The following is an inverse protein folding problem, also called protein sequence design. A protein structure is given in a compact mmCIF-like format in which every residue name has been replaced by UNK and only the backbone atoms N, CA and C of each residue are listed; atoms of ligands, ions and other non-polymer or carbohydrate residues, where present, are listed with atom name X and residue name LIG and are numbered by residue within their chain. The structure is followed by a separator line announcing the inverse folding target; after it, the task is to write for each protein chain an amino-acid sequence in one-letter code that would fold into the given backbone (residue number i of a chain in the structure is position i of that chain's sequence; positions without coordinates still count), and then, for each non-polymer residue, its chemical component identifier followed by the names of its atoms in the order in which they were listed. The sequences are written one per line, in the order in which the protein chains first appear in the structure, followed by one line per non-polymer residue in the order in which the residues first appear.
data_IF_011334377575
#
_entry.id   IF_011334377575
#
_cell.length_a   1.000
_cell.length_b   1.000
_cell.length_c   1.000
_cell.angle_alpha   90.00
_cell.angle_beta   90.00
_cell.angle_gamma   90.00
#
_symmetry.space_group_name_H-M   'P 1'
#
loop_
_entity.id
_entity.type
_entity.pdbx_description
1 polymer ?
#
# COMPACT_ATOMS: atom_id res chain seq x y z
N UNK A 1 -5.12 -46.14 8.41
CA UNK A 1 -5.58 -45.46 7.47
C UNK A 1 -5.14 -46.51 6.33
N UNK A 2 -5.65 -46.11 5.16
CA UNK A 2 -5.01 -47.34 3.67
C UNK A 2 -5.09 -46.20 2.90
N UNK A 3 -4.06 -45.69 2.05
CA UNK A 3 -3.85 -44.91 0.60
C UNK A 3 -3.27 -45.95 -0.45
N UNK A 4 -3.96 -45.60 -1.46
CA UNK A 4 -4.20 -46.35 -2.86
C UNK A 4 -3.58 -45.20 -3.73
N UNK A 5 -1.89 -44.90 -4.19
CA UNK A 5 -1.40 -44.47 -5.31
C UNK A 5 -1.68 -44.53 -6.50
N UNK A 6 -2.97 -43.74 -7.31
CA UNK A 6 -3.49 -44.30 -8.43
C UNK A 6 -2.40 -43.92 -9.67
N UNK A 7 -1.25 -42.27 -9.13
CA UNK A 7 -0.41 -41.78 -10.21
C UNK A 7 0.67 -41.87 -9.03
N UNK A 8 2.05 -41.42 -10.41
CA UNK A 8 3.06 -40.29 -9.74
C UNK A 8 3.65 -39.80 -11.00
N UNK A 9 3.41 -38.64 -10.67
CA UNK A 9 3.80 -37.49 -11.92
C UNK A 9 5.10 -36.89 -11.40
N UNK A 10 5.68 -36.20 -11.96
CA UNK A 10 7.30 -35.76 -11.71
C UNK A 10 7.16 -33.74 -12.14
N UNK A 11 7.79 -33.42 -11.18
CA UNK A 11 8.02 -31.72 -12.30
C UNK A 11 8.85 -31.97 -13.06
N UNK A 12 8.85 -31.33 -14.20
CA UNK A 12 9.58 -30.69 -14.67
C UNK A 12 9.53 -29.53 -15.43
N UNK A 13 10.74 -28.67 -14.92
CA UNK A 13 10.86 -27.20 -15.78
C UNK A 13 10.59 -26.93 -17.18
N UNK A 14 9.51 -26.21 -16.99
CA UNK A 14 8.83 -25.53 -18.64
C UNK A 14 10.51 -24.84 -19.10
N UNK A 15 10.19 -25.54 -20.55
CA UNK A 15 11.59 -25.05 -21.60
C UNK A 15 11.21 -23.35 -21.76
N UNK A 16 12.04 -22.73 -21.89
CA UNK A 16 11.59 -21.23 -22.08
C UNK A 16 11.80 -21.12 -23.52
N UNK A 17 10.20 -21.07 -24.01
CA UNK A 17 9.87 -21.07 -25.64
C UNK A 17 8.27 -20.88 -25.69
N UNK A 18 7.72 -20.80 -26.82
CA UNK A 18 6.64 -20.46 -26.93
C UNK A 18 5.24 -20.75 -26.33
N UNK A 19 5.48 -22.37 -26.08
CA UNK A 19 4.82 -23.04 -25.56
C UNK A 19 4.22 -22.66 -23.99
N UNK A 20 5.31 -22.53 -23.60
CA UNK A 20 5.72 -21.92 -21.77
C UNK A 20 5.03 -20.34 -22.12
N UNK A 21 5.53 -19.72 -22.96
CA UNK A 21 5.22 -18.26 -22.55
C UNK A 21 3.72 -18.21 -23.01
N UNK A 22 2.87 -18.75 -24.20
CA UNK A 22 1.38 -18.89 -24.76
C UNK A 22 0.77 -19.40 -23.22
N UNK A 23 0.89 -20.21 -22.61
CA UNK A 23 0.52 -20.84 -21.20
C UNK A 23 0.09 -19.72 -20.19
N UNK A 24 1.58 -18.95 -19.73
CA UNK A 24 1.34 -18.08 -18.63
C UNK A 24 0.26 -16.36 -19.60
N UNK A 25 1.24 -16.21 -20.41
CA UNK A 25 0.36 -14.78 -20.94
C UNK A 25 -0.90 -15.00 -21.61
N UNK A 26 -0.74 -15.95 -22.40
CA UNK A 26 -1.95 -16.25 -23.55
C UNK A 26 -1.04 -16.47 -25.04
N UNK A 27 -2.05 -16.61 -25.66
CA UNK A 27 -1.49 -16.71 -27.65
C UNK A 27 -1.01 -15.90 -27.64
N UNK A 28 0.26 -15.91 -28.87
CA UNK A 28 0.71 -14.78 -29.12
C UNK A 28 0.88 -13.78 -28.23
N UNK A 29 1.22 -13.42 -27.40
CA UNK A 29 1.20 -11.92 -26.33
C UNK A 29 2.74 -11.60 -25.85
N UNK A 30 3.53 -13.05 -26.14
CA UNK A 30 4.76 -13.39 -26.07
C UNK A 30 5.40 -13.61 -27.05
N UNK A 31 6.46 -13.30 -27.58
CA UNK A 31 6.83 -14.23 -28.62
C UNK A 31 8.63 -13.99 -28.63
N UNK A 32 9.27 -13.75 -27.50
CA UNK A 32 10.19 -13.98 -27.69
C UNK A 32 10.64 -14.17 -25.46
N UNK A 33 12.07 -14.69 -25.82
CA UNK A 33 12.24 -14.86 -24.50
C UNK A 33 12.77 -13.71 -23.53
N UNK A 34 13.14 -12.41 -24.55
CA UNK A 34 13.20 -11.44 -23.63
C UNK A 34 12.31 -10.27 -23.08
N UNK A 35 11.15 -10.53 -24.35
CA UNK A 35 9.75 -10.49 -23.72
C UNK A 35 9.23 -10.91 -22.42
N UNK A 36 9.33 -12.32 -22.44
CA UNK A 36 8.88 -12.93 -21.66
C UNK A 36 9.54 -12.54 -19.89
N UNK A 37 10.83 -12.08 -20.28
CA UNK A 37 11.62 -12.04 -18.82
C UNK A 37 11.73 -10.67 -18.50
N UNK A 38 11.24 -9.54 -19.28
CA UNK A 38 10.71 -8.14 -19.44
C UNK A 38 9.37 -7.99 -18.81
N UNK A 39 8.46 -8.79 -18.72
CA UNK A 39 7.12 -9.35 -18.06
C UNK A 39 7.26 -9.83 -16.65
N UNK A 40 8.08 -10.98 -16.81
CA UNK A 40 8.38 -11.35 -15.46
C UNK A 40 9.15 -10.41 -14.28
N UNK A 41 10.45 -9.19 -15.08
CA UNK A 41 10.87 -8.49 -14.09
C UNK A 41 9.99 -7.58 -13.96
N UNK A 42 8.88 -7.02 -14.72
CA UNK A 42 7.82 -5.95 -14.99
C UNK A 42 6.73 -6.17 -13.91
N UNK A 43 6.23 -7.59 -13.39
CA UNK A 43 5.15 -8.34 -12.37
C UNK A 43 5.99 -8.31 -11.24
N UNK A 44 7.29 -9.09 -11.16
CA UNK A 44 8.13 -8.77 -9.61
C UNK A 44 8.26 -6.87 -9.56
N UNK A 45 8.57 -6.16 -10.46
CA UNK A 45 8.89 -4.98 -9.57
C UNK A 45 7.59 -4.22 -9.26
N UNK A 46 6.47 -4.47 -10.21
CA UNK A 46 5.11 -4.14 -9.80
C UNK A 46 4.64 -4.60 -8.11
N UNK A 47 4.83 -5.76 -8.38
CA UNK A 47 4.57 -6.53 -6.94
C UNK A 47 5.23 -5.78 -5.16
N UNK A 48 6.68 -5.41 -5.87
CA UNK A 48 7.66 -4.80 -4.78
C UNK A 48 7.00 -3.49 -4.70
N UNK A 49 6.67 -2.80 -5.37
CA UNK A 49 6.60 -0.95 -5.74
C UNK A 49 5.60 -0.78 -4.15
N UNK A 50 4.72 -1.49 -3.91
CA UNK A 50 4.09 -0.72 -2.36
C UNK A 50 5.06 -1.09 -1.51
N UNK A 51 5.78 -2.03 -1.04
CA UNK A 51 6.48 -2.10 0.00
C UNK A 51 7.57 -0.62 -0.06
N UNK A 52 8.33 -0.43 -1.71
CA UNK A 52 9.44 0.58 -1.25
C UNK A 52 8.18 2.11 -1.22
N UNK A 53 7.15 1.97 -1.61
CA UNK A 53 6.68 3.26 -1.56
C UNK A 53 6.26 3.42 -0.11
N UNK A 54 5.28 2.28 1.13
CA UNK A 54 5.60 2.32 1.88
C UNK A 54 6.47 2.98 2.99
N UNK A 55 8.14 2.33 2.49
CA UNK A 55 9.21 2.65 3.31
C UNK A 55 9.66 4.01 3.31
N UNK A 56 9.55 4.47 1.71
CA UNK A 56 9.75 6.09 1.58
C UNK A 56 8.60 7.07 2.45
N UNK A 57 7.21 6.38 2.43
CA UNK A 57 6.80 7.62 3.62
C UNK A 57 6.97 7.58 4.82
N UNK A 58 7.54 6.38 5.06
CA UNK A 58 7.95 6.34 6.67
C UNK A 58 8.88 7.12 6.62
N UNK A 59 9.91 7.24 5.93
CA UNK A 59 11.39 7.67 5.86
C UNK A 59 11.44 9.36 5.34
N UNK A 60 9.70 9.87 4.78
CA UNK A 60 9.43 11.08 4.33
C UNK A 60 8.97 11.47 5.96
N UNK A 61 7.98 10.34 6.46
CA UNK A 61 7.55 11.34 7.86
C UNK A 61 8.20 11.55 8.56
N UNK A 62 9.47 10.92 8.88
CA UNK A 62 10.45 11.19 10.30
C UNK A 62 11.72 12.39 9.63
N UNK A 63 11.91 12.40 8.51
CA UNK A 63 13.05 13.96 7.87
C UNK A 63 11.93 15.05 8.12
N UNK A 64 10.52 14.52 7.44
CA UNK A 64 9.71 16.28 7.74
C UNK A 64 9.26 16.37 9.16
N UNK A 65 8.64 15.41 10.19
CA UNK A 65 8.46 15.85 11.30
C UNK A 65 9.76 16.40 11.94
N UNK A 66 10.78 15.75 11.98
CA UNK A 66 12.32 16.38 12.40
C UNK A 66 12.15 18.15 12.23
N UNK A 67 11.82 18.11 11.02
CA UNK A 67 11.94 19.84 10.72
C UNK A 67 10.23 20.78 11.39
N UNK A 68 9.16 19.72 12.07
CA UNK A 68 8.08 20.52 12.35
C UNK A 68 8.69 20.16 14.13
N UNK A 69 9.89 19.87 14.66
CA UNK A 69 10.15 20.24 15.91
C UNK A 69 9.46 21.16 16.57
N UNK A 70 9.78 22.31 16.53
CA UNK A 70 9.14 23.42 16.85
C UNK A 70 7.57 23.95 16.80
N UNK A 71 7.09 23.52 16.62
CA UNK A 71 5.52 22.94 16.09
C UNK A 71 4.67 22.95 17.76
N UNK A 72 4.60 24.07 18.34
CA UNK A 72 3.53 23.62 19.66
C UNK A 72 2.15 23.05 19.47
N UNK A 73 1.98 22.08 20.44
CA UNK A 73 0.43 22.12 19.99
C UNK A 73 -0.21 21.76 21.69
N UNK A 74 -1.66 22.69 22.39
CA UNK A 74 -2.20 22.15 23.38
C UNK A 74 -2.64 20.95 23.85
N UNK A 75 -1.91 20.48 24.58
CA UNK A 75 -1.56 19.06 25.16
C UNK A 75 -2.82 19.16 26.01
N UNK A 76 -2.58 19.69 26.66
CA UNK A 76 -3.81 19.65 27.88
C UNK A 76 -5.22 19.92 27.46
N UNK A 77 -5.45 20.00 26.37
CA UNK A 77 -6.44 20.43 25.36
C UNK A 77 -7.02 18.61 25.06
N UNK A 78 -5.69 18.61 23.98
CA UNK A 78 -5.75 17.50 23.83
C UNK A 78 -5.82 16.42 24.38
N UNK A 79 -5.48 15.51 25.41
CA UNK A 79 -5.73 15.19 26.53
C UNK A 79 -6.88 14.71 27.21
N UNK A 80 -7.82 16.06 27.35
CA UNK A 80 -9.09 16.64 27.69
C UNK A 80 -10.16 15.55 26.90
N UNK A 81 -9.74 15.93 25.12
CA UNK A 81 -10.64 15.24 24.06
C UNK A 81 -10.17 14.34 24.38
N UNK A 82 -9.37 13.73 23.97
CA UNK A 82 -8.99 12.00 24.06
C UNK A 82 -10.07 11.19 25.19
N UNK A 83 -9.67 11.66 26.49
CA UNK A 83 -10.47 11.14 27.78
C UNK A 83 -11.71 11.46 27.76
N UNK A 84 -11.94 11.81 26.69
CA UNK A 84 -14.20 12.81 26.66
C UNK A 84 -14.35 12.08 25.32
N UNK A 85 -13.76 11.67 24.32
CA UNK A 85 -14.07 10.63 23.31
C UNK A 85 -13.75 9.07 23.44
N UNK A 86 -13.03 8.95 24.28
CA UNK A 86 -12.43 7.61 24.28
C UNK A 86 -13.18 6.80 26.08
N UNK A 87 -14.14 6.41 26.61
CA UNK A 87 -14.69 6.21 27.63
C UNK A 87 -13.48 4.64 28.75
N UNK A 88 -12.82 3.76 27.54
CA UNK A 88 -11.60 3.02 27.77
C UNK A 88 -10.67 3.60 28.28
N UNK A 89 -9.71 4.89 28.25
CA UNK A 89 -8.46 5.54 28.31
C UNK A 89 -8.37 5.95 29.64
N UNK A 90 -7.57 5.77 30.06
CA UNK A 90 -7.10 6.18 31.48
C UNK A 90 -6.21 7.46 30.83
N UNK A 91 -5.57 8.27 32.38
CA UNK A 91 -4.93 9.48 32.31
C UNK A 91 -3.40 8.72 31.95
N UNK A 92 -3.30 7.67 32.90
CA UNK A 92 -2.22 6.83 32.38
C UNK A 92 -1.67 6.65 31.61
N UNK A 93 -2.36 6.07 30.60
CA UNK A 93 -2.06 5.21 29.24
C UNK A 93 -2.25 6.73 27.90
N UNK A 94 -3.65 7.97 28.48
CA UNK A 94 -3.25 8.92 27.37
C UNK A 94 -2.02 9.57 27.51
N UNK A 95 -1.49 9.53 28.49
CA UNK A 95 0.09 10.27 29.33
C UNK A 95 1.14 9.60 28.15
N UNK A 96 0.95 8.47 28.40
CA UNK A 96 1.92 7.67 27.90
C UNK A 96 1.80 7.91 26.14
N UNK A 97 0.56 7.27 25.46
CA UNK A 97 0.74 7.33 24.43
C UNK A 97 0.80 9.04 23.54
N UNK A 98 0.54 9.83 24.07
CA UNK A 98 0.29 11.39 23.81
C UNK A 98 1.62 12.19 22.95
N UNK A 99 2.93 11.90 23.21
CA UNK A 99 3.99 12.11 22.45
C UNK A 99 3.83 11.42 20.70
N UNK A 100 3.32 10.39 21.00
CA UNK A 100 2.96 8.99 19.47
C UNK A 100 1.32 10.16 19.04
N UNK A 101 1.27 10.31 19.23
CA UNK A 101 -0.69 10.92 19.23
C UNK A 101 -0.32 11.91 18.54
N UNK A 102 0.72 13.15 19.21
CA UNK A 102 0.82 14.40 18.52
C UNK A 102 1.98 14.02 16.94
N UNK A 103 2.65 13.62 17.34
CA UNK A 103 3.73 13.07 16.07
C UNK A 103 2.72 12.47 15.07
N UNK A 104 1.43 11.83 15.42
CA UNK A 104 0.86 11.38 14.11
C UNK A 104 -0.18 12.54 13.58
N UNK A 105 -0.77 13.31 14.78
CA UNK A 105 -1.24 15.28 14.50
C UNK A 105 -0.42 15.73 13.57
N UNK A 106 0.58 16.16 14.03
CA UNK A 106 1.60 16.61 13.60
C UNK A 106 2.00 15.93 11.66
N UNK A 107 1.89 14.86 11.58
CA UNK A 107 2.06 14.18 10.09
C UNK A 107 0.34 14.66 9.56
N UNK A 108 -0.71 14.50 10.14
CA UNK A 108 -1.48 14.21 9.42
C UNK A 108 -2.41 16.00 8.69
N UNK A 109 -1.38 16.99 9.40
CA UNK A 109 -1.59 18.49 9.26
C UNK A 109 -0.83 18.60 8.13
N UNK A 110 0.34 17.74 8.39
CA UNK A 110 1.31 18.25 7.20
C UNK A 110 0.85 18.05 5.69
N UNK A 111 0.30 16.73 6.07
CA UNK A 111 -0.22 16.10 4.65
C UNK A 111 -1.53 16.95 3.98
N UNK A 112 -2.44 17.57 4.67
CA UNK A 112 -3.47 18.13 4.58
C UNK A 112 -3.04 19.42 4.02
N UNK A 113 -1.52 20.20 4.45
CA UNK A 113 -0.79 21.11 4.10
C UNK A 113 -0.77 21.12 2.85
N UNK A 114 0.23 20.10 2.56
CA UNK A 114 0.72 19.96 1.30
C UNK A 114 -0.24 19.34 0.25
N UNK A 115 -1.73 18.96 0.75
CA UNK A 115 -2.51 18.47 -0.49
C UNK A 115 -3.21 20.03 -0.98
N UNK A 116 -3.32 20.75 0.30
CA UNK A 116 -4.08 22.02 -0.04
C UNK A 116 -3.32 23.17 -0.70
N UNK A 117 -1.92 23.40 -0.29
CA UNK A 117 -0.74 24.03 -1.18
C UNK A 117 -0.58 24.00 -2.67
N UNK A 118 -0.84 22.23 -2.98
CA UNK A 118 0.08 22.47 -4.21
C UNK A 118 -1.41 22.05 -4.92
N UNK A 119 -2.35 22.01 -4.65
CA UNK A 119 -4.33 21.63 -5.11
C UNK A 119 -4.40 20.39 -5.54
N UNK A 120 -3.59 19.58 -5.04
CA UNK A 120 -3.59 18.36 -5.31
C UNK A 120 -5.22 17.55 -5.10
N UNK A 121 -5.67 17.02 -6.21
CA UNK A 121 -6.49 16.25 -6.30
C UNK A 121 -6.36 14.70 -6.92
N UNK A 122 -7.22 13.96 -5.73
CA UNK A 122 -7.59 12.49 -6.30
C UNK A 122 -8.59 12.54 -7.35
N UNK A 123 -7.65 12.14 -8.77
CA UNK A 123 -9.28 11.48 -10.04
C UNK A 123 -10.02 10.42 -9.53
N UNK A 124 -10.92 10.64 -10.07
CA UNK A 124 -11.71 8.97 -10.35
C UNK A 124 -10.99 7.82 -10.83
N UNK A 125 -9.97 7.99 -11.38
CA UNK A 125 -9.82 6.79 -12.17
C UNK A 125 -8.74 6.25 -10.72
N UNK A 126 -7.80 7.49 -10.11
CA UNK A 126 -7.10 7.11 -8.68
C UNK A 126 -7.51 6.14 -7.84
N UNK A 127 -9.05 6.86 -7.67
CA UNK A 127 -9.91 6.60 -6.53
C UNK A 127 -10.68 4.82 -6.97
N UNK A 128 -10.52 4.81 -8.13
CA UNK A 128 -11.35 3.11 -8.48
C UNK A 128 -9.97 2.17 -8.37
N UNK A 129 -8.79 2.62 -8.84
CA UNK A 129 -7.66 1.65 -8.21
C UNK A 129 -7.51 1.10 -7.71
N UNK A 130 -7.31 2.84 -6.73
CA UNK A 130 -7.12 2.20 -4.73
C UNK A 130 -8.61 1.78 -3.96
N UNK A 131 -9.46 1.78 -4.76
CA UNK A 131 -10.87 0.85 -4.33
C UNK A 131 -10.41 -0.49 -4.93
N UNK A 132 -10.09 -0.77 -6.22
CA UNK A 132 -9.70 -2.26 -6.82
C UNK A 132 -8.40 -2.83 -5.86
N UNK A 133 -7.41 -2.04 -5.73
CA UNK A 133 -6.46 -2.69 -4.60
C UNK A 133 -7.15 -2.56 -3.25
N UNK A 134 -7.47 -2.26 -2.43
CA UNK A 134 -8.25 -2.75 -1.32
C UNK A 134 -9.15 -3.63 -1.20
N UNK A 135 -10.01 -3.84 -2.56
CA UNK A 135 -10.66 -5.21 -2.68
C UNK A 135 -10.05 -6.08 -3.05
N UNK A 136 -8.94 -6.24 -3.84
CA UNK A 136 -7.74 -7.66 -3.60
C UNK A 136 -7.34 -7.96 -2.79
N UNK A 137 -6.82 -6.48 -1.82
CA UNK A 137 -6.39 -7.25 -0.15
C UNK A 137 -6.90 -8.05 0.32
N UNK A 138 -8.06 -7.29 0.37
CA UNK A 138 -9.66 -8.11 1.06
C UNK A 138 -9.88 -9.45 0.80
N UNK A 139 -9.78 -9.78 -1.05
CA UNK A 139 -10.24 -11.14 -1.37
C UNK A 139 -9.01 -12.36 -0.85
N UNK A 140 -7.34 -11.55 -0.81
CA UNK A 140 -6.42 -12.00 -1.00
C UNK A 140 -6.58 -12.70 0.96
N UNK A 141 -6.78 -12.30 1.74
CA UNK A 141 -7.05 -12.89 3.04
C UNK A 141 -7.96 -13.47 2.95
N UNK A 142 -8.78 -14.28 1.96
CA UNK A 142 -9.98 -15.50 2.40
C UNK A 142 -9.03 -16.47 0.91
N UNK A 143 -8.04 -16.31 0.70
CA UNK A 143 -7.21 -17.26 0.20
C UNK A 143 -7.58 -16.76 -1.35
N UNK A 144 -8.33 -15.83 -1.99
CA UNK A 144 -8.59 -15.94 -3.81
C UNK A 144 -7.52 -14.79 -3.84
N UNK A 145 -6.07 -15.16 -4.53
CA UNK A 145 -5.26 -14.50 -4.77
C UNK A 145 -5.36 -14.16 -5.83
N UNK A 146 -6.32 -14.79 -7.01
CA UNK A 146 -6.69 -14.51 -8.37
C UNK A 146 -7.67 -14.00 -8.79
N UNK A 147 -8.30 -12.99 -8.23
CA UNK A 147 -9.76 -12.31 -8.23
C UNK A 147 -9.69 -12.08 -10.10
N UNK A 148 -10.61 -12.52 -10.83
CA UNK A 148 -11.16 -11.71 -12.02
C UNK A 148 -11.55 -9.94 -11.69
N UNK A 149 -10.96 -10.02 -12.70
CA UNK A 149 -10.89 -8.13 -13.14
C UNK A 149 -12.24 -7.16 -13.30
N UNK A 150 -13.09 -8.44 -13.75
CA UNK A 150 -14.89 -8.04 -13.80
C UNK A 150 -15.44 -7.66 -12.49
N UNK A 151 -15.13 -8.98 -11.80
CA UNK A 151 -15.42 -8.96 -10.53
C UNK A 151 -14.99 -8.00 -9.34
N UNK A 152 -13.51 -8.11 -9.33
CA UNK A 152 -13.11 -6.22 -8.72
C UNK A 152 -13.87 -5.32 -9.21
N UNK A 153 -13.99 -4.91 -10.50
CA UNK A 153 -14.25 -3.78 -10.91
C UNK A 153 -15.91 -3.50 -9.85
N UNK A 154 -16.61 -4.89 -9.81
CA UNK A 154 -18.02 -4.74 -9.58
C UNK A 154 -18.00 -4.34 -8.37
N UNK A 155 -16.96 -5.08 -7.21
CA UNK A 155 -16.93 -4.64 -5.63
C UNK A 155 -16.65 -3.67 -5.23
N UNK A 156 -15.46 -3.33 -6.24
CA UNK A 156 -14.66 -2.07 -5.75
C UNK A 156 -15.92 -0.42 -5.92
N UNK A 157 -16.81 -0.54 -7.03
CA UNK A 157 -17.71 0.58 -7.64
C UNK A 157 -18.47 0.36 -6.61
N UNK A 158 -19.11 -0.70 -5.46
CA UNK A 158 -20.25 -1.29 -4.83
C UNK A 158 -19.44 -0.19 -3.27
N UNK A 159 -18.33 -0.65 -3.60
CA UNK A 159 -17.31 0.02 -2.14
C UNK A 159 -17.58 1.23 -1.95
N UNK A 160 -16.94 1.99 -3.65
CA UNK A 160 -17.04 3.41 -3.61
C UNK A 160 -18.45 4.28 -3.21
N UNK A 161 -19.88 3.36 -3.39
CA UNK A 161 -20.91 3.51 -3.35
C UNK A 161 -21.19 4.03 -1.54
N UNK A 162 -20.75 3.89 -0.71
CA UNK A 162 -20.80 3.64 0.96
C UNK A 162 -19.59 4.54 1.32
N UNK A 163 -20.64 5.65 1.92
CA UNK A 163 -19.47 6.83 2.02
C UNK A 163 -18.32 6.70 2.83
N UNK A 164 -18.89 5.48 4.39
CA UNK A 164 -17.79 5.62 4.74
C UNK A 164 -16.25 4.63 4.40
N UNK A 165 -16.77 4.02 3.08
CA UNK A 165 -15.76 2.96 2.38
C UNK A 165 -15.14 4.16 1.74
N UNK A 166 -15.91 4.75 1.10
CA UNK A 166 -15.01 6.20 -0.11
C UNK A 166 -14.11 6.61 0.58
N UNK A 167 -14.37 7.64 2.03
CA UNK A 167 -14.31 8.40 2.95
C UNK A 167 -12.43 7.80 2.64
N UNK A 168 -12.74 6.40 3.39
CA UNK A 168 -11.98 5.57 3.46
C UNK A 168 -10.63 5.42 2.07
N UNK A 169 -11.15 5.13 1.31
CA UNK A 169 -10.25 4.50 -0.01
C UNK A 169 -9.79 6.37 -0.20
N UNK A 170 -10.30 7.40 -0.41
CA UNK A 170 -10.30 8.56 -0.85
C UNK A 170 -8.91 8.93 -0.03
N UNK A 171 -9.00 8.82 0.97
CA UNK A 171 -7.49 8.60 2.15
C UNK A 171 -6.25 8.26 1.87
N UNK A 172 -6.50 7.09 1.58
CA UNK A 172 -5.41 6.46 1.00
C UNK A 172 -4.98 6.84 -0.63
N UNK A 173 -6.07 6.74 -1.63
CA UNK A 173 -5.90 7.17 -2.77
C UNK A 173 -4.70 9.06 -2.35
N UNK A 174 -5.26 9.72 -1.60
CA UNK A 174 -4.69 11.45 -1.64
C UNK A 174 -3.32 10.85 -0.88
N UNK A 175 -3.33 9.92 0.55
CA UNK A 175 -1.86 9.73 0.45
C UNK A 175 -0.71 9.09 -0.58
N UNK A 176 -1.31 8.22 -1.87
CA UNK A 176 -0.21 8.50 -2.73
C UNK A 176 -0.26 9.19 -3.50
N UNK A 177 -0.85 10.24 -3.84
CA UNK A 177 -0.91 11.05 -4.58
C UNK A 177 0.05 12.21 -3.31
N UNK A 178 0.39 12.32 -2.46
CA UNK A 178 0.57 13.14 -1.58
C UNK A 178 2.43 12.03 -1.84
N UNK A 179 2.10 10.60 -1.73
CA UNK A 179 4.19 10.15 -2.25
C UNK A 179 4.28 10.61 -2.91
N UNK A 180 3.45 10.48 -4.51
CA UNK A 180 3.57 10.78 -5.60
C UNK A 180 4.27 12.23 -6.21
N UNK A 181 3.73 13.24 -5.42
CA UNK A 181 4.38 14.45 -5.14
C UNK A 181 5.74 14.79 -4.77
N UNK A 182 5.89 14.28 -2.97
CA UNK A 182 6.89 14.34 -2.40
C UNK A 182 8.32 13.51 -3.01
N UNK A 183 8.28 12.51 -4.08
CA UNK A 183 8.73 12.10 -4.46
C UNK A 183 9.52 12.69 -5.73
N UNK A 184 8.29 13.27 -5.93
CA UNK A 184 8.93 15.00 -7.24
C UNK A 184 10.01 15.94 -6.68
N UNK A 185 9.34 16.39 -5.39
CA UNK A 185 10.16 17.59 -5.20
C UNK A 185 11.24 17.55 -4.10
N UNK A 186 11.28 16.12 -4.01
CA UNK A 186 12.56 15.83 -2.54
C UNK A 186 13.54 15.40 -3.18
N UNK A 187 14.76 15.29 -2.92
CA UNK A 187 16.34 14.58 -3.33
C UNK A 187 16.22 13.10 -2.71
N UNK A 188 15.78 11.95 -3.58
CA UNK A 188 16.08 10.94 -3.23
C UNK A 188 17.33 10.07 -3.44
N UNK A 189 17.59 9.42 -2.47
CA UNK A 189 18.67 8.65 -2.38
C UNK A 189 18.47 6.86 -2.45
N UNK A 190 18.65 6.69 -4.03
CA UNK A 190 18.32 5.17 -3.84
C UNK A 190 18.89 4.15 -3.72
N UNK A 191 18.86 3.35 -3.14
CA UNK A 191 19.50 2.08 -2.36
C UNK A 191 19.21 0.84 -3.04
N UNK A 192 20.03 0.12 -3.28
CA UNK A 192 19.80 -1.39 -3.50
C UNK A 192 19.45 -2.51 -2.34
N UNK A 193 18.91 -2.98 -2.09
CA UNK A 193 18.82 -4.61 -0.84
C UNK A 193 17.91 -4.99 -1.32
N UNK A 194 18.11 -6.10 -0.76
CA UNK A 194 18.02 -7.81 -1.14
C UNK A 194 16.44 -7.68 -0.20
N UNK A 195 15.49 -8.59 -0.88
CA UNK A 195 14.33 -8.36 -0.10
C UNK A 195 14.42 -9.29 1.32
N UNK A 196 15.72 -9.56 1.30
CA UNK A 196 15.26 -10.47 2.98
C UNK A 196 15.96 -9.11 3.79
N UNK A 197 16.88 -7.84 3.41
CA UNK A 197 17.21 -7.21 4.42
C UNK A 197 16.65 -6.02 4.00
N UNK A 198 15.42 -5.91 2.98
CA UNK A 198 14.32 -5.29 3.16
C UNK A 198 13.44 -5.65 4.39
N UNK A 199 13.17 -7.32 4.49
CA UNK A 199 12.01 -7.83 5.57
C UNK A 199 12.47 -7.24 6.93
N UNK A 200 13.47 -7.22 7.20
CA UNK A 200 14.68 -7.02 8.20
C UNK A 200 14.53 -5.54 8.86
N UNK A 201 13.92 -4.62 8.06
CA UNK A 201 13.74 -3.13 8.14
C UNK A 201 12.17 -3.56 9.00
N UNK A 202 11.54 -3.94 8.83
CA UNK A 202 9.80 -3.87 9.85
C UNK A 202 10.03 -5.08 10.86
N UNK A 203 10.92 -6.08 10.76
CA UNK A 203 10.82 -7.08 12.03
C UNK A 203 11.39 -6.51 13.14
#
# INVERSE_FOLDING_TARGET
FAFEIKEITRYQEGELNQDLFDAIYGKDVVTSEADFRERVKASIEAQFAPESDYRFMVDAKNVLLKKLSDVAFPVDTLKRWVLTTKKDQTEASVDADMPAMIEDLKWHLMKEQIVKENNLTVTDAELLETAKKVTRAQFAQYGMMNVPEDLLNNYAGDMLKKEESRQNILDQAMSAVVAGYLKGVIKLNQKSISVEDFNKLYA
#
